data_IF_054923432690
#
_entry.id   IF_054923432690
#
_cell.length_a   1.000
_cell.length_b   1.000
_cell.length_c   1.000
_cell.angle_alpha   90.00
_cell.angle_beta   90.00
_cell.angle_gamma   90.00
#
_symmetry.space_group_name_H-M   'P 1'
#
loop_
_entity.id
_entity.type
_entity.pdbx_description
1 polymer ?
#
# COMPACT_ATOMS: atom_id res chain seq x y z
N UNK A 1 -16.51 5.99 10.68
CA UNK A 1 -16.58 4.62 12.01
C UNK A 1 -15.02 4.33 12.48
N UNK A 2 -14.73 4.26 13.79
CA UNK A 2 -13.58 4.37 14.26
C UNK A 2 -13.01 2.77 13.58
N UNK A 3 -11.57 3.25 13.08
CA UNK A 3 -10.45 2.62 12.22
C UNK A 3 -10.66 1.03 12.55
N UNK A 4 -10.54 0.98 14.22
CA UNK A 4 -10.37 -0.55 14.80
C UNK A 4 -10.93 -0.84 14.60
N UNK A 5 -12.54 -0.30 14.90
CA UNK A 5 -13.91 -1.43 14.83
C UNK A 5 -14.37 -1.68 13.34
N UNK A 6 -13.81 -1.11 12.70
CA UNK A 6 -13.78 -1.35 11.08
C UNK A 6 -13.13 -2.43 11.00
N UNK A 7 -11.43 -2.93 11.44
CA UNK A 7 -10.43 -3.68 11.08
C UNK A 7 -10.92 -4.60 11.79
N UNK A 8 -12.15 -5.03 12.81
CA UNK A 8 -12.44 -5.95 13.59
C UNK A 8 -13.79 -6.25 12.97
N UNK A 9 -14.09 -6.20 11.93
CA UNK A 9 -15.18 -6.89 11.44
C UNK A 9 -15.26 -6.85 10.04
N UNK A 10 -14.09 -7.08 9.69
CA UNK A 10 -13.84 -8.00 7.99
C UNK A 10 -14.49 -9.04 7.75
N UNK A 11 -14.92 -9.45 7.14
CA UNK A 11 -15.42 -10.73 6.44
C UNK A 11 -13.94 -11.35 5.83
N UNK A 12 -14.28 -12.85 5.65
CA UNK A 12 -13.13 -13.71 4.88
C UNK A 12 -12.57 -13.07 3.80
N UNK A 13 -14.00 -12.80 2.88
CA UNK A 13 -13.85 -12.66 1.76
C UNK A 13 -12.69 -11.31 1.47
N UNK A 14 -13.07 -10.23 2.53
CA UNK A 14 -12.64 -8.83 2.59
C UNK A 14 -11.29 -9.04 3.15
N UNK A 15 -10.72 -9.85 4.21
CA UNK A 15 -9.30 -10.47 4.01
C UNK A 15 -8.31 -10.42 2.97
N UNK A 16 -8.74 -11.61 2.34
CA UNK A 16 -8.48 -11.62 0.80
C UNK A 16 -8.12 -10.81 -0.02
N UNK A 17 -9.30 -9.82 -0.06
CA UNK A 17 -9.07 -8.43 -0.96
C UNK A 17 -8.00 -7.18 -0.13
N UNK A 18 -7.71 -7.64 0.84
CA UNK A 18 -7.41 -6.34 1.76
C UNK A 18 -5.60 -7.25 1.35
N UNK A 19 -5.53 -8.43 1.42
CA UNK A 19 -3.95 -9.08 1.22
C UNK A 19 -3.55 -9.23 -0.26
N UNK A 20 -4.42 -8.77 -1.41
CA UNK A 20 -4.54 -8.30 -2.84
C UNK A 20 -4.25 -7.00 -2.67
N UNK A 21 -4.89 -6.52 -1.99
CA UNK A 21 -4.38 -4.77 -2.14
C UNK A 21 -2.89 -4.61 -1.55
N UNK A 22 -2.82 -5.28 -0.61
CA UNK A 22 -1.42 -4.86 0.24
C UNK A 22 -0.63 -5.40 -0.72
N UNK A 23 -0.19 -6.37 -1.56
CA UNK A 23 0.63 -6.89 -2.45
C UNK A 23 0.56 -5.82 -3.56
N UNK A 24 -0.52 -5.35 -4.28
CA UNK A 24 -0.20 -4.61 -5.47
C UNK A 24 0.41 -2.85 -4.64
N UNK A 25 -0.16 -2.81 -3.28
CA UNK A 25 0.13 -1.79 -2.42
C UNK A 25 1.88 -1.54 -2.46
N UNK A 26 2.57 -3.26 -2.39
CA UNK A 26 4.07 -3.58 -2.18
C UNK A 26 4.96 -2.73 -3.38
N UNK A 27 3.91 -3.37 -4.40
CA UNK A 27 4.68 -2.76 -5.74
C UNK A 27 4.59 -1.27 -6.22
N UNK A 28 3.87 -1.05 -5.69
CA UNK A 28 3.33 1.19 -5.15
C UNK A 28 4.48 1.63 -4.53
N UNK A 29 4.52 0.85 -3.43
CA UNK A 29 5.75 1.76 -2.44
C UNK A 29 6.91 1.50 -3.05
N UNK A 30 7.33 0.29 -3.48
CA UNK A 30 8.72 0.20 -4.16
C UNK A 30 9.03 1.47 -5.20
N UNK A 31 7.90 1.62 -6.42
CA UNK A 31 7.80 2.37 -7.21
C UNK A 31 8.26 4.15 -6.41
N UNK A 32 7.31 4.33 -5.67
CA UNK A 32 7.39 5.98 -4.51
C UNK A 32 8.73 5.89 -3.73
N UNK A 33 8.79 4.90 -3.66
CA UNK A 33 10.61 5.14 -2.81
C UNK A 33 11.87 5.19 -4.49
N UNK A 34 11.07 4.45 -4.93
CA UNK A 34 12.47 4.14 -6.52
C UNK A 34 12.34 6.11 -6.95
N UNK A 35 10.83 6.54 -6.66
CA UNK A 35 10.53 8.01 -7.30
C UNK A 35 11.07 8.76 -6.73
N UNK A 36 10.92 9.09 -5.22
CA UNK A 36 11.62 9.27 -4.01
C UNK A 36 13.02 9.95 -4.24
N UNK A 37 13.67 8.92 -4.54
CA UNK A 37 15.27 8.26 -4.24
C UNK A 37 15.87 9.11 -5.84
N UNK A 38 15.56 8.91 -6.78
CA UNK A 38 15.21 9.33 -8.36
C UNK A 38 14.83 11.12 -7.97
N UNK A 39 14.04 11.74 -7.55
CA UNK A 39 13.67 12.91 -7.21
C UNK A 39 15.16 13.45 -6.41
N UNK A 40 15.51 13.08 -5.02
CA UNK A 40 16.30 13.31 -4.19
C UNK A 40 17.71 13.47 -5.14
N UNK A 41 18.12 12.35 -6.01
CA UNK A 41 19.57 12.41 -6.75
C UNK A 41 19.28 13.43 -7.46
N UNK A 42 18.06 13.62 -8.56
CA UNK A 42 18.24 15.10 -9.30
C UNK A 42 18.05 16.54 -8.89
N UNK A 43 17.97 16.60 -7.66
CA UNK A 43 17.71 17.58 -7.08
C UNK A 43 19.37 18.14 -5.81
N UNK A 44 20.00 17.15 -5.25
CA UNK A 44 20.92 17.15 -4.79
C UNK A 44 22.28 16.77 -6.26
N UNK A 45 22.27 17.19 -6.90
CA UNK A 45 23.47 16.93 -8.27
C UNK A 45 24.40 16.32 -7.18
N UNK A 46 24.86 15.46 -7.30
CA UNK A 46 26.35 14.25 -6.79
C UNK A 46 26.64 14.62 -5.41
N UNK A 47 26.54 13.83 -4.63
CA UNK A 47 28.30 13.53 -3.69
C UNK A 47 28.19 13.50 -2.18
N UNK A 48 28.58 12.62 -1.98
CA UNK A 48 28.74 11.97 -0.78
C UNK A 48 28.20 11.76 0.53
N UNK A 49 27.22 12.39 0.67
CA UNK A 49 26.21 11.96 1.31
C UNK A 49 24.98 10.96 1.18
N UNK A 50 24.45 10.87 0.05
CA UNK A 50 23.71 9.98 -0.24
C UNK A 50 24.16 8.16 0.12
N UNK A 51 24.45 8.36 1.39
CA UNK A 51 24.26 6.63 2.26
C UNK A 51 22.25 6.17 1.25
N UNK A 52 22.71 5.72 0.28
CA UNK A 52 21.41 5.47 -0.17
C UNK A 52 19.89 5.52 0.77
N UNK A 53 19.30 6.36 0.53
CA UNK A 53 17.86 6.34 0.92
C UNK A 53 17.60 5.07 1.35
N UNK A 54 17.97 4.40 2.33
CA UNK A 54 18.03 2.79 2.75
C UNK A 54 16.17 2.73 2.62
N UNK A 55 16.12 1.87 1.67
CA UNK A 55 14.87 1.28 1.44
C UNK A 55 14.49 0.45 2.66
N UNK A 56 14.19 0.89 4.41
CA UNK A 56 14.34 -0.08 5.27
C UNK A 56 12.90 -1.55 4.87
N UNK A 57 13.07 -2.19 5.23
CA UNK A 57 12.05 -3.34 4.77
C UNK A 57 10.33 -2.47 5.94
N UNK A 58 10.88 -1.96 7.09
CA UNK A 58 9.66 -1.35 7.10
C UNK A 58 8.80 -0.16 6.62
N UNK A 59 9.42 0.70 6.01
CA UNK A 59 9.41 1.96 4.97
C UNK A 59 8.79 1.64 4.41
N UNK A 60 8.70 0.68 3.32
CA UNK A 60 8.70 -0.66 2.28
C UNK A 60 7.07 -1.07 2.42
N UNK A 61 7.05 -2.06 3.84
CA UNK A 61 5.65 -2.50 4.21
C UNK A 61 4.52 -1.23 5.08
N UNK A 62 5.61 -0.51 5.19
CA UNK A 62 4.30 0.50 5.64
C UNK A 62 3.96 1.51 5.14
N UNK A 63 4.47 1.99 4.00
CA UNK A 63 3.51 2.64 3.00
C UNK A 63 2.90 1.56 2.13
N UNK A 64 2.93 0.57 2.04
CA UNK A 64 2.08 -0.41 1.50
C UNK A 64 0.93 -0.60 2.24
N UNK A 65 0.87 -0.85 3.54
CA UNK A 65 -0.25 -0.58 4.42
C UNK A 65 -1.19 0.47 4.51
N UNK A 66 -0.34 1.60 4.08
CA UNK A 66 -1.16 3.01 3.96
C UNK A 66 -1.85 2.86 2.45
N UNK A 67 -0.93 2.32 1.37
CA UNK A 67 -1.86 2.16 0.07
C UNK A 67 -3.22 1.20 0.46
N UNK A 68 -2.61 0.26 1.01
CA UNK A 68 -3.75 -1.10 1.21
C UNK A 68 -5.09 -0.53 1.60
N UNK A 69 -4.97 0.11 2.88
CA UNK A 69 -6.05 0.78 3.66
C UNK A 69 -6.75 1.92 2.82
N UNK A 70 -6.30 2.83 2.27
CA UNK A 70 -6.28 3.60 1.07
C UNK A 70 -7.15 2.97 0.36
N UNK A 71 -6.55 2.23 -0.57
CA UNK A 71 -7.59 1.34 -1.59
C UNK A 71 -8.46 0.60 -1.32
N UNK A 72 -8.50 -0.48 -0.04
CA UNK A 72 -10.21 -0.70 0.52
C UNK A 72 -10.57 -0.20 0.98
N UNK A 73 -10.05 1.41 1.76
CA UNK A 73 -11.20 1.92 2.03
C UNK A 73 -12.31 2.67 1.32
N UNK A 74 -11.36 2.84 0.22
CA UNK A 74 -12.29 3.45 -0.82
C UNK A 74 -12.98 2.74 -2.38
N UNK A 75 -12.80 1.48 -2.42
CA UNK A 75 -13.37 0.93 -3.60
C UNK A 75 -13.34 -0.39 -2.75
N UNK A 76 -12.72 -1.27 -1.18
CA UNK A 76 -13.28 -2.35 -0.74
C UNK A 76 -14.64 -3.07 -1.03
N UNK A 77 -15.64 -2.07 -0.61
CA UNK A 77 -17.24 -2.40 -0.79
C UNK A 77 -17.15 -2.75 -2.24
N UNK A 78 -17.29 -2.12 -3.09
CA UNK A 78 -17.61 -2.40 -4.31
C UNK A 78 -16.84 -3.58 -5.03
N UNK A 79 -15.52 -3.38 -4.36
CA UNK A 79 -14.71 -4.69 -5.20
C UNK A 79 -15.35 -6.11 -4.13
N UNK A 80 -15.79 -6.09 -2.98
CA UNK A 80 -16.64 -7.17 -2.33
C UNK A 80 -17.69 -7.77 -2.84
N UNK A 81 -18.69 -7.03 -2.94
CA UNK A 81 -20.00 -7.14 -4.22
C UNK A 81 -19.36 -7.44 -5.25
N UNK A 82 -19.01 -7.03 -6.41
CA UNK A 82 -18.56 -7.61 -7.71
C UNK A 82 -17.95 -9.07 -7.33
N UNK A 83 -16.98 -9.22 -6.31
CA UNK A 83 -16.45 -10.39 -6.16
C UNK A 83 -18.01 -12.04 -5.48
N UNK A 84 -18.71 -11.12 -4.63
CA UNK A 84 -19.53 -11.67 -4.35
C UNK A 84 -20.74 -12.13 -5.72
N UNK A 85 -20.99 -11.34 -5.76
CA UNK A 85 -21.77 -11.75 -7.47
C UNK A 85 -21.37 -12.56 -8.45
N UNK A 86 -19.81 -12.70 -8.63
CA UNK A 86 -19.50 -13.47 -9.50
C UNK A 86 -19.11 -14.75 -9.08
N UNK A 87 -19.78 -14.86 -7.97
CA UNK A 87 -19.69 -16.68 -7.18
C UNK A 87 -20.87 -17.07 -7.23
N UNK A 88 -22.09 -16.07 -7.04
CA UNK A 88 -23.46 -16.74 -7.29
C UNK A 88 -23.51 -16.63 -9.25
#
# INVERSE_FOLDING_TARGET
MKFGKWLYNLTNTDQYILVGYFIVGLGLSYLTITALRFWHQKIHGSNKYSHAVRTTPFALLGIAFFFATILYMSTGELVTRWIVEFRQ
#
